data_IF_665934640584
#
_entry.id   IF_665934640584
#
_cell.length_a   1.000
_cell.length_b   1.000
_cell.length_c   1.000
_cell.angle_alpha   90.00
_cell.angle_beta   90.00
_cell.angle_gamma   90.00
#
_symmetry.space_group_name_H-M   'P 1'
#
loop_
_entity.id
_entity.type
_entity.pdbx_description
1 polymer ?
#
# COMPACT_ATOMS: atom_id res chain seq x y z
N UNK A 1 -1.49 4.51 17.28
CA UNK A 1 -0.36 3.84 16.82
C UNK A 1 0.21 4.06 18.36
N UNK A 2 1.87 3.00 18.18
CA UNK A 2 2.83 3.46 18.96
C UNK A 2 3.57 4.32 18.71
N UNK A 3 4.68 5.06 19.21
CA UNK A 3 5.30 6.08 18.80
C UNK A 3 6.66 5.68 18.68
N UNK A 4 6.90 4.11 19.57
CA UNK A 4 8.13 3.07 19.17
C UNK A 4 8.18 2.79 17.74
N UNK A 5 6.49 2.44 17.49
CA UNK A 5 6.72 1.45 16.14
C UNK A 5 7.06 2.46 14.53
N UNK A 6 6.12 3.82 15.05
CA UNK A 6 6.27 4.70 14.03
C UNK A 6 7.52 5.24 13.75
N UNK A 7 8.18 5.47 14.91
CA UNK A 7 10.01 5.80 14.37
C UNK A 7 10.57 4.98 13.98
N UNK A 8 10.32 3.63 14.05
CA UNK A 8 10.79 2.32 13.52
C UNK A 8 10.76 2.14 11.93
N UNK A 9 9.40 2.41 11.62
CA UNK A 9 9.22 2.57 10.23
C UNK A 9 9.84 3.85 9.67
N UNK A 10 9.82 5.17 10.11
CA UNK A 10 10.06 6.24 9.61
C UNK A 10 11.69 6.08 9.60
N UNK A 11 12.38 5.41 10.04
CA UNK A 11 13.45 5.58 10.54
C UNK A 11 14.11 4.35 8.98
N UNK A 12 13.31 3.30 9.06
CA UNK A 12 13.56 2.25 7.89
C UNK A 12 13.61 2.65 6.58
N UNK A 13 12.62 4.25 6.67
CA UNK A 13 12.11 4.45 4.94
C UNK A 13 13.10 5.67 4.74
N UNK A 14 13.82 5.81 5.93
CA UNK A 14 14.64 7.33 5.96
C UNK A 14 13.89 8.47 5.42
N UNK A 15 12.76 8.56 6.34
CA UNK A 15 11.73 9.88 6.50
C UNK A 15 11.92 10.38 7.30
N UNK A 16 11.51 11.96 7.23
CA UNK A 16 10.81 12.68 8.82
C UNK A 16 9.23 12.70 8.70
N UNK A 17 8.84 12.91 9.71
CA UNK A 17 7.63 12.59 10.52
C UNK A 17 7.34 13.84 9.95
N UNK A 18 7.51 15.28 9.19
CA UNK A 18 6.93 16.15 8.21
C UNK A 18 6.91 15.61 6.84
N UNK A 19 7.04 14.52 6.36
CA UNK A 19 6.89 14.06 5.49
C UNK A 19 5.51 13.30 5.04
N UNK A 20 5.18 12.73 6.68
CA UNK A 20 3.83 12.35 6.77
C UNK A 20 2.77 13.10 6.84
N UNK A 21 1.55 12.62 5.76
CA UNK A 21 0.56 13.33 5.67
C UNK A 21 -0.44 13.04 7.05
N UNK A 22 -0.56 11.93 6.92
CA UNK A 22 -1.19 11.05 8.19
C UNK A 22 -0.20 9.56 7.86
N UNK A 23 -0.73 9.10 9.40
CA UNK A 23 -0.63 7.23 9.99
C UNK A 23 -1.41 6.76 10.39
N UNK A 24 -1.57 5.72 10.13
CA UNK A 24 -2.94 4.50 11.07
C UNK A 24 -2.38 3.34 11.10
N UNK A 25 -3.01 3.05 12.24
CA UNK A 25 -2.89 0.91 12.42
C UNK A 25 -4.25 0.48 10.45
N UNK A 26 -4.38 -0.03 9.70
CA UNK A 26 -5.32 -0.32 8.73
C UNK A 26 -5.27 -1.55 8.63
N UNK A 27 -5.90 -2.14 9.81
CA UNK A 27 -6.05 -3.78 9.80
C UNK A 27 -6.92 -3.91 9.63
N UNK A 28 -6.80 -4.94 8.69
CA UNK A 28 -8.13 -6.30 8.40
C UNK A 28 -7.85 -7.45 8.46
N UNK A 29 -6.41 -7.93 9.53
CA UNK A 29 -6.03 -9.31 9.73
C UNK A 29 -4.47 -9.38 9.90
N UNK A 30 -3.78 -8.68 8.37
CA UNK A 30 -2.44 -8.65 9.08
C UNK A 30 -2.25 -7.40 9.26
N UNK A 31 -1.87 -7.14 10.43
CA UNK A 31 -1.59 -5.80 10.63
C UNK A 31 -0.75 -4.41 10.21
N UNK A 32 -1.71 -3.80 9.24
CA UNK A 32 -0.78 -3.24 8.16
C UNK A 32 -0.51 -1.76 9.33
N UNK A 33 0.72 -1.16 9.03
CA UNK A 33 0.93 0.40 9.43
C UNK A 33 0.93 1.07 8.03
N UNK A 34 -0.30 1.73 7.86
CA UNK A 34 -0.71 2.83 6.74
C UNK A 34 0.09 4.23 6.92
N UNK A 35 0.92 4.60 6.00
CA UNK A 35 1.43 5.85 5.78
C UNK A 35 1.13 6.88 4.88
N UNK A 36 0.38 8.01 4.80
CA UNK A 36 0.34 8.77 3.66
C UNK A 36 0.81 9.79 3.58
N UNK A 37 2.16 9.71 2.10
CA UNK A 37 2.59 10.64 1.55
C UNK A 37 2.21 12.03 0.95
N UNK A 38 3.05 12.76 0.65
CA UNK A 38 2.48 14.05 0.21
C UNK A 38 1.92 13.48 -1.66
N UNK A 39 2.75 12.48 -2.31
CA UNK A 39 2.19 12.56 -3.37
C UNK A 39 3.01 11.32 -3.94
N UNK A 40 2.87 10.69 -5.04
CA UNK A 40 3.12 9.48 -5.30
C UNK A 40 4.89 9.71 -5.76
N UNK A 41 5.21 10.51 -5.98
CA UNK A 41 6.80 10.85 -6.49
C UNK A 41 7.11 10.82 -5.24
N UNK A 42 6.87 10.93 -4.09
CA UNK A 42 7.45 10.84 -2.49
C UNK A 42 7.15 9.06 -2.56
N UNK A 43 6.35 8.73 -2.42
CA UNK A 43 6.19 7.03 -2.69
C UNK A 43 7.62 6.22 -3.05
N UNK A 44 7.38 6.64 -4.74
CA UNK A 44 8.53 5.93 -5.85
C UNK A 44 9.52 6.27 -5.24
N UNK A 45 9.99 7.39 -4.42
CA UNK A 45 11.58 8.07 -4.56
C UNK A 45 11.94 6.92 -3.04
N UNK A 46 11.04 6.14 -2.55
CA UNK A 46 11.70 5.51 -1.13
C UNK A 46 13.13 4.75 -1.48
N UNK A 47 13.66 4.70 -0.66
CA UNK A 47 14.69 3.78 -0.48
C UNK A 47 15.21 2.72 0.71
N UNK A 48 13.66 1.83 1.00
CA UNK A 48 14.17 1.68 2.29
C UNK A 48 15.12 0.87 2.63
N UNK A 49 15.28 1.01 4.33
CA UNK A 49 16.46 -0.26 4.76
C UNK A 49 15.49 -1.53 5.33
N UNK A 50 16.01 -2.47 4.53
CA UNK A 50 14.50 -3.35 5.43
C UNK A 50 14.74 -4.04 6.41
N UNK A 51 16.36 -4.05 6.68
CA UNK A 51 16.57 -4.96 8.22
C UNK A 51 16.30 -3.93 8.96
N UNK A 52 15.92 -2.61 8.90
CA UNK A 52 15.28 -1.97 10.22
C UNK A 52 13.92 -2.07 10.14
N UNK A 53 13.08 -2.34 9.11
CA UNK A 53 11.29 -3.04 9.84
C UNK A 53 11.44 -3.64 11.11
N UNK A 54 12.18 -5.02 11.05
CA UNK A 54 11.96 -6.25 12.06
C UNK A 54 10.48 -6.66 11.25
N UNK A 55 9.94 -6.56 12.10
CA UNK A 55 8.35 -7.46 11.86
C UNK A 55 7.21 -6.75 11.77
N UNK A 56 7.59 -5.06 11.59
CA UNK A 56 6.53 -4.31 11.18
C UNK A 56 5.79 -4.59 9.49
N UNK A 57 4.81 -4.52 9.15
CA UNK A 57 4.29 -4.57 7.67
C UNK A 57 3.84 -3.39 7.70
N UNK A 58 4.32 -2.77 6.64
CA UNK A 58 4.14 -0.92 6.29
C UNK A 58 3.55 -0.41 4.87
N UNK A 59 2.61 -0.11 4.77
CA UNK A 59 1.96 0.52 3.50
C UNK A 59 2.01 1.74 3.53
N UNK A 60 2.82 2.61 2.44
CA UNK A 60 2.67 3.98 2.10
C UNK A 60 1.63 4.28 1.02
N UNK A 61 1.64 5.28 0.97
CA UNK A 61 0.38 5.85 -0.04
C UNK A 61 0.57 7.53 -0.29
N UNK A 62 0.48 7.53 -1.77
CA UNK A 62 0.52 8.79 -1.96
C UNK A 62 0.02 8.99 -3.33
N UNK A 63 -1.25 10.78 -3.59
CA UNK A 63 -1.65 10.87 -4.88
C UNK A 63 -0.68 11.14 -6.04
N UNK A 64 -1.21 10.77 -7.26
CA UNK A 64 -0.66 10.87 -8.17
C UNK A 64 -1.55 12.48 -8.90
N UNK A 65 -0.69 13.12 -9.91
CA UNK A 65 -1.43 14.25 -10.34
C UNK A 65 -2.62 13.61 -11.70
N UNK A 66 -3.46 14.63 -11.59
CA UNK A 66 -4.15 14.43 -12.88
C UNK A 66 -4.25 14.06 -13.58
N UNK A 67 -4.30 12.84 -14.03
CA UNK A 67 -4.13 12.28 -15.87
C UNK A 67 -2.87 11.31 -15.35
N UNK A 68 -2.20 11.06 -14.30
CA UNK A 68 -1.79 9.83 -14.00
C UNK A 68 -2.11 8.30 -13.92
N UNK A 69 -0.91 7.68 -13.78
CA UNK A 69 -1.41 6.77 -14.36
C UNK A 69 -2.14 5.44 -13.52
N UNK A 70 -2.92 6.09 -11.98
CA UNK A 70 -3.81 5.95 -11.32
C UNK A 70 -4.06 6.97 -10.43
N UNK A 71 -5.21 7.04 -9.73
CA UNK A 71 -5.18 8.17 -8.58
C UNK A 71 -4.36 8.16 -7.63
N UNK A 72 -3.95 7.13 -6.88
CA UNK A 72 -2.92 6.69 -6.21
C UNK A 72 -1.67 5.67 -6.23
N UNK A 73 -0.40 5.86 -6.01
CA UNK A 73 0.52 5.10 -5.96
C UNK A 73 1.08 4.22 -4.57
N UNK A 74 0.66 3.25 -4.41
CA UNK A 74 0.73 2.37 -2.78
C UNK A 74 2.47 1.24 -3.07
N UNK A 75 3.20 1.23 -2.05
CA UNK A 75 3.98 0.06 -2.09
C UNK A 75 3.76 -0.40 -0.57
N UNK A 76 4.11 -1.92 -0.53
CA UNK A 76 3.58 -2.55 0.53
C UNK A 76 5.49 -3.29 0.88
N UNK A 77 5.82 -3.08 2.03
CA UNK A 77 7.04 -3.51 2.62
C UNK A 77 6.33 -4.75 3.67
N UNK A 78 7.10 -5.86 3.57
CA UNK A 78 6.95 -6.88 4.22
C UNK A 78 8.46 -7.92 4.96
N UNK A 79 9.26 -7.21 5.29
CA UNK A 79 10.49 -8.39 5.09
C UNK A 79 10.19 -9.06 6.42
N UNK A 80 9.61 -9.31 7.07
CA UNK A 80 9.40 -10.07 8.10
C UNK A 80 8.85 -11.72 7.48
N UNK A 81 7.96 -11.86 6.09
CA UNK A 81 7.62 -12.90 5.52
C UNK A 81 8.51 -13.51 4.65
N UNK A 82 9.34 -12.81 5.32
CA UNK A 82 10.36 -13.28 3.74
C UNK A 82 10.86 -12.12 2.61
N UNK A 83 9.65 -11.73 2.17
CA UNK A 83 10.12 -10.61 1.26
C UNK A 83 9.70 -9.83 1.76
N UNK A 84 10.67 -8.66 0.89
CA UNK A 84 11.04 -7.48 1.28
C UNK A 84 9.95 -6.16 0.72
N UNK A 85 9.09 -6.58 0.18
CA UNK A 85 8.26 -5.51 -0.96
C UNK A 85 7.24 -6.56 -1.55
N UNK A 86 6.06 -6.76 -1.55
CA UNK A 86 5.28 -7.12 -2.54
C UNK A 86 4.31 -6.19 -3.45
N UNK A 87 4.29 -7.24 -5.01
CA UNK A 87 4.33 -6.27 -5.96
C UNK A 87 2.66 -5.83 -6.43
N UNK A 88 1.10 -6.39 -5.62
CA UNK A 88 0.35 -6.06 -5.38
C UNK A 88 -0.17 -6.90 -4.14
N UNK A 89 -1.25 -6.09 -3.66
CA UNK A 89 -1.82 -6.37 -2.31
C UNK A 89 -2.81 -6.08 -1.84
N UNK A 90 -4.20 -6.85 -2.11
CA UNK A 90 -5.29 -6.57 -1.63
C UNK A 90 -5.75 -6.31 -0.73
N UNK A 91 -5.14 -7.10 0.66
CA UNK A 91 -5.55 -6.56 1.61
C UNK A 91 -4.65 -5.36 2.28
N UNK A 92 -3.96 -4.31 2.26
CA UNK A 92 -3.18 -3.06 2.05
C UNK A 92 -4.23 -2.43 1.29
N UNK A 93 -4.38 -2.65 0.21
CA UNK A 93 -5.77 -1.53 -0.14
C UNK A 93 -6.75 -1.93 0.18
N UNK A 94 -7.01 -3.04 1.05
CA UNK A 94 -8.66 -2.53 1.49
C UNK A 94 -8.58 -1.92 2.36
N UNK A 95 -7.06 -1.85 3.83
CA UNK A 95 -7.27 -1.32 4.61
C UNK A 95 -7.28 0.57 4.19
N UNK A 96 -6.25 0.45 3.22
CA UNK A 96 -6.63 2.02 2.88
C UNK A 96 -7.73 2.33 2.43
N UNK A 97 -8.94 1.65 1.74
CA UNK A 97 -10.05 1.76 0.99
C UNK A 97 -11.00 2.34 2.71
N UNK A 98 -10.72 1.36 3.73
CA UNK A 98 -11.46 1.66 4.62
C UNK A 98 -11.39 3.22 5.39
N UNK A 99 -10.10 3.15 5.53
CA UNK A 99 -9.78 4.59 6.13
C UNK A 99 -9.76 5.52 5.51
N UNK A 100 -9.35 5.39 4.40
CA UNK A 100 -9.24 7.05 3.46
C UNK A 100 -10.84 6.97 3.13
N UNK A 101 -11.32 6.75 2.42
CA UNK A 101 -12.94 6.68 2.15
C UNK A 101 -13.71 6.89 3.38
N UNK A 102 -13.85 6.51 4.71
CA UNK A 102 -14.56 6.61 5.76
C UNK A 102 -14.01 7.88 6.48
N UNK A 103 -12.85 8.51 6.13
CA UNK A 103 -12.18 9.59 6.83
C UNK A 103 -12.88 11.21 5.76
N UNK A 104 -13.09 10.52 4.59
CA UNK A 104 -13.42 11.83 3.70
C UNK A 104 -12.42 11.71 2.90
N UNK A 105 -10.86 11.35 3.29
CA UNK A 105 -9.70 11.85 2.78
C UNK A 105 -9.52 11.15 1.02
N UNK A 106 -9.74 10.64 0.81
CA UNK A 106 -10.34 9.68 -0.58
C UNK A 106 -11.58 10.11 -1.11
N UNK A 107 -11.59 10.00 -2.40
CA UNK A 107 -13.54 9.72 -3.43
C UNK A 107 -13.84 8.29 -2.39
N UNK A 108 -15.14 8.09 -2.98
CA UNK A 108 -15.56 6.72 -2.80
C UNK A 108 -15.11 5.51 -3.44
N UNK A 109 -14.37 5.94 -4.70
CA UNK A 109 -13.99 5.08 -5.83
C UNK A 109 -12.66 5.72 -5.76
N UNK A 110 -11.31 5.04 -6.54
CA UNK A 110 -10.21 5.19 -6.96
C UNK A 110 -9.57 4.04 -7.09
N UNK A 111 -8.64 4.24 -8.19
CA UNK A 111 -7.94 3.48 -8.55
C UNK A 111 -6.08 3.50 -8.11
N UNK A 112 -5.18 2.74 -7.39
CA UNK A 112 -4.20 2.20 -7.53
C UNK A 112 -3.25 1.58 -8.39
N UNK A 113 -1.78 2.46 -8.67
CA UNK A 113 -0.84 1.56 -9.22
C UNK A 113 0.01 1.16 -7.87
N UNK A 114 0.63 0.05 -7.96
CA UNK A 114 1.68 -0.84 -6.96
C UNK A 114 2.48 -1.61 -7.82
N UNK A 115 3.76 -1.70 -7.36
CA UNK A 115 4.78 -2.26 -7.86
C UNK A 115 5.24 -1.87 -8.88
N UNK A 116 5.14 -0.38 -9.44
CA UNK A 116 6.13 0.07 -10.05
C UNK A 116 7.33 -0.18 -9.96
N UNK A 117 8.03 -0.09 -8.76
CA UNK A 117 9.65 0.07 -8.46
C UNK A 117 10.03 -1.36 -8.82
N UNK A 118 8.97 -2.36 -8.87
CA UNK A 118 9.59 -4.14 -8.86
C UNK A 118 9.75 -4.03 -10.59
N UNK A 119 8.92 -3.19 -11.14
CA UNK A 119 8.64 -3.48 -13.00
C UNK A 119 7.87 -4.30 -12.92
N UNK A 120 6.66 -4.09 -12.14
CA UNK A 120 5.22 -4.71 -12.13
C UNK A 120 4.33 -3.33 -12.00
N UNK A 121 3.15 -4.13 -13.00
CA UNK A 121 1.96 -3.24 -13.39
C UNK A 121 0.97 -3.39 -13.04
N UNK A 122 0.84 -3.61 -11.09
CA UNK A 122 -0.37 -3.58 -10.44
C UNK A 122 -1.43 -2.94 -10.74
N UNK A 123 -2.29 -3.03 -10.90
CA UNK A 123 -3.77 -2.07 -11.22
C UNK A 123 -4.95 -2.76 -10.09
N UNK A 124 -5.22 -1.98 -9.03
CA UNK A 124 -6.01 -2.06 -7.96
C UNK A 124 -7.48 -1.16 -7.94
N UNK A 125 -8.76 -1.42 -8.10
CA UNK A 125 -9.55 -0.98 -8.14
C UNK A 125 -10.34 -0.96 -6.66
N UNK A 126 -10.52 0.57 -6.01
CA UNK A 126 -11.48 0.36 -4.61
C UNK A 126 -12.08 1.27 -4.64
N UNK A 127 -13.35 0.70 -3.95
CA UNK A 127 -14.70 1.33 -3.82
C UNK A 127 -15.38 1.48 -2.93
N UNK A 128 -16.51 1.91 -2.52
CA UNK A 128 -17.52 1.49 -1.56
C UNK A 128 -18.78 1.33 -2.09
N UNK A 129 -19.30 0.52 -1.75
CA UNK A 129 -20.85 -0.17 -2.15
C UNK A 129 -21.30 -0.67 -0.95
N UNK A 130 -22.89 -0.50 -1.03
CA UNK A 130 -23.59 -0.66 0.39
C UNK A 130 -23.05 -1.08 1.82
N UNK A 131 -21.97 0.37 2.03
CA UNK A 131 -21.41 0.19 3.14
C UNK A 131 -20.18 -0.64 3.34
N UNK A 132 -19.95 -1.15 2.59
CA UNK A 132 -18.51 -1.90 2.88
C UNK A 132 -17.25 -1.46 1.11
N UNK A 133 -16.19 -2.16 1.70
CA UNK A 133 -15.10 -1.59 1.00
C UNK A 133 -14.88 -2.60 0.13
N UNK A 134 -15.08 -2.71 -1.20
CA UNK A 134 -14.27 -3.81 -1.97
C UNK A 134 -13.20 -3.21 -2.76
N UNK A 135 -12.37 -4.56 -3.01
CA UNK A 135 -10.84 -4.52 -3.91
C UNK A 135 -11.01 -5.09 -4.76
N UNK A 136 -10.57 -4.87 -5.79
CA UNK A 136 -10.89 -5.58 -7.28
C UNK A 136 -9.88 -4.93 -8.39
N UNK A 137 -9.46 -5.87 -9.02
CA UNK A 137 -8.54 -6.09 -10.13
C UNK A 137 -9.00 -6.67 -11.83
N UNK A 138 -8.29 -6.48 -12.68
CA UNK A 138 -8.36 -7.13 -13.39
C UNK A 138 -7.01 -8.74 -13.54
N UNK A 139 -7.00 -9.32 -13.75
CA UNK A 139 -6.29 -10.71 -14.23
C UNK A 139 -6.05 -11.28 -15.40
N UNK A 140 -4.92 -11.57 -15.71
CA UNK A 140 -4.26 -12.66 -16.96
C UNK A 140 -4.13 -13.82 -16.57
N UNK A 141 -5.03 -15.17 -17.04
CA UNK A 141 -4.21 -16.05 -17.25
C UNK A 141 -2.95 -16.40 -17.78
N UNK A 142 -2.02 -16.93 -17.27
CA UNK A 142 -0.44 -16.70 -18.22
C UNK A 142 -0.04 -18.22 -18.58
N UNK A 143 -0.47 -19.59 -17.86
CA UNK A 143 -0.09 -20.51 -18.12
C UNK A 143 -1.46 -21.03 -17.06
N UNK A 144 -2.11 -22.46 -17.95
CA UNK A 144 -3.03 -23.81 -17.43
C UNK A 144 -2.35 -25.05 -17.61
N UNK A 145 -2.17 -25.59 -16.57
CA UNK A 145 -1.87 -27.28 -16.83
C UNK A 145 -2.56 -27.57 -15.81
N UNK A 146 -2.14 -29.51 -16.07
CA UNK A 146 -2.56 -30.38 -14.95
C UNK A 146 -1.61 -31.26 -14.18
N UNK A 147 -1.99 -31.70 -12.90
CA UNK A 147 -0.39 -32.53 -13.09
C UNK A 147 -1.68 -33.83 -12.28
N UNK A 148 -0.28 -34.66 -12.54
CA UNK A 148 -1.00 -36.09 -12.12
C UNK A 148 0.19 -36.55 -11.45
N UNK A 149 -0.26 -37.83 -10.54
CA UNK A 149 0.70 -38.30 -9.65
C UNK A 149 1.13 -39.84 -10.22
#
# INVERSE_FOLDING_TARGET
MDESDLARALAALHLSSDELVASAWIDNGPGWMGLVLRDAAAVLALQPDFAAFGDLDVGVIGAHPEGGPADYEVRAFVPGVGINEDPVTGSLNAGFGVWLIESGAAPASYTVAQGTTLGRTGRVSVWAEDGEIWVGGTTRVRITGEVEF
#
